data_IF_001017046485
#
_entry.id   IF_001017046485
#
_cell.length_a   1.000
_cell.length_b   1.000
_cell.length_c   1.000
_cell.angle_alpha   90.00
_cell.angle_beta   90.00
_cell.angle_gamma   90.00
#
_symmetry.space_group_name_H-M   'P 1'
#
loop_
_entity.id
_entity.type
_entity.pdbx_description
1 polymer ?
#
# COMPACT_ATOMS: atom_id res chain seq x y z
N UNK A 1 -11.12 -27.24 -17.30
CA UNK A 1 -11.48 -26.50 -18.49
C UNK A 1 -13.29 -27.28 -18.02
N UNK A 2 -13.85 -27.68 -16.95
CA UNK A 2 -15.18 -28.17 -16.92
C UNK A 2 -15.88 -27.62 -15.76
N UNK A 3 -16.22 -25.92 -16.17
CA UNK A 3 -16.88 -24.67 -15.39
C UNK A 3 -17.60 -23.78 -15.93
N UNK A 4 -16.83 -23.82 -17.17
CA UNK A 4 -17.44 -22.32 -17.77
C UNK A 4 -18.91 -22.48 -18.69
N UNK A 5 -19.52 -21.99 -18.19
CA UNK A 5 -21.24 -21.78 -18.79
C UNK A 5 -21.16 -21.26 -20.71
N UNK A 6 -19.84 -20.57 -21.12
CA UNK A 6 -19.02 -20.37 -22.41
C UNK A 6 -18.02 -19.35 -22.54
N UNK A 7 -17.17 -19.36 -23.68
CA UNK A 7 -15.69 -18.90 -23.60
C UNK A 7 -15.88 -17.71 -24.53
N UNK A 8 -15.79 -16.68 -24.55
CA UNK A 8 -15.63 -15.26 -25.34
C UNK A 8 -13.79 -15.21 -25.34
N UNK A 9 -13.32 -14.91 -26.95
CA UNK A 9 -12.26 -14.43 -27.01
C UNK A 9 -12.01 -13.23 -27.81
N UNK A 10 -11.16 -12.61 -27.43
CA UNK A 10 -10.69 -11.08 -28.66
C UNK A 10 -10.07 -11.87 -29.34
N UNK A 11 -9.97 -11.87 -30.44
CA UNK A 11 -8.71 -12.00 -31.30
C UNK A 11 -8.03 -11.28 -32.27
N UNK A 12 -6.95 -10.75 -32.30
CA UNK A 12 -6.11 -9.89 -33.35
C UNK A 12 -4.80 -10.94 -34.04
N UNK A 13 -4.77 -10.27 -35.04
CA UNK A 13 -3.58 -11.43 -36.11
C UNK A 13 -1.79 -10.95 -35.36
N UNK A 14 -1.13 -11.75 -35.22
CA UNK A 14 -0.60 -11.85 -34.46
C UNK A 14 0.74 -10.77 -35.11
N UNK A 15 0.96 -9.99 -35.91
CA UNK A 15 1.07 -9.15 -36.15
C UNK A 15 0.90 -7.76 -35.75
N UNK A 16 -0.10 -7.48 -35.39
CA UNK A 16 -1.05 -6.26 -34.78
C UNK A 16 -0.82 -6.55 -33.14
N UNK A 17 -0.99 -7.81 -32.82
CA UNK A 17 -0.72 -8.37 -31.47
C UNK A 17 0.58 -7.98 -30.72
N UNK A 18 1.53 -8.13 -31.60
CA UNK A 18 3.46 -7.48 -31.58
C UNK A 18 3.11 -6.62 -31.42
N UNK A 19 2.69 -5.63 -32.50
CA UNK A 19 2.68 -3.75 -32.57
C UNK A 19 2.19 -3.02 -31.74
N UNK A 20 0.92 -3.69 -31.19
CA UNK A 20 0.08 -3.16 -29.96
C UNK A 20 0.95 -3.67 -28.50
N UNK A 21 1.42 -4.38 -28.53
CA UNK A 21 1.68 -5.14 -27.02
C UNK A 21 3.43 -4.44 -27.20
N UNK A 22 4.31 -4.00 -28.18
CA UNK A 22 5.55 -3.23 -27.90
C UNK A 22 5.09 -1.72 -27.79
N UNK A 23 3.71 -1.17 -27.68
CA UNK A 23 3.32 0.03 -27.97
C UNK A 23 2.75 0.48 -26.40
N UNK A 24 2.28 -0.54 -26.11
CA UNK A 24 1.55 -0.51 -24.70
C UNK A 24 2.99 -0.24 -23.89
N UNK A 25 3.54 -1.72 -23.40
CA UNK A 25 4.61 -1.53 -22.63
C UNK A 25 5.94 -1.70 -22.94
N UNK A 26 6.18 -0.48 -24.01
CA UNK A 26 7.31 0.07 -24.30
C UNK A 26 8.66 -1.33 -24.37
N UNK A 27 8.27 -2.36 -24.89
CA UNK A 27 9.26 -3.28 -25.24
C UNK A 27 10.11 -3.70 -26.82
N UNK A 28 10.98 -4.46 -26.73
CA UNK A 28 11.09 -4.71 -28.06
C UNK A 28 10.76 -6.03 -28.66
N UNK A 29 11.57 -6.36 -30.11
CA UNK A 29 10.47 -7.30 -30.41
C UNK A 29 10.50 -8.29 -30.04
N UNK A 30 11.84 -9.28 -29.46
CA UNK A 30 12.71 -10.03 -29.28
C UNK A 30 11.13 -10.51 -27.35
N UNK A 31 11.52 -9.24 -26.67
CA UNK A 31 10.49 -9.76 -25.61
C UNK A 31 9.15 -9.59 -25.64
N UNK A 32 8.51 -8.75 -27.02
CA UNK A 32 7.12 -9.02 -27.36
C UNK A 32 6.83 -10.77 -27.84
N UNK A 33 7.38 -11.12 -28.38
CA UNK A 33 7.54 -12.13 -28.90
C UNK A 33 7.78 -13.71 -28.15
N UNK A 34 8.61 -13.39 -27.17
CA UNK A 34 8.75 -14.32 -25.96
C UNK A 34 7.36 -14.26 -25.43
N UNK A 35 6.70 -13.66 -24.78
CA UNK A 35 5.35 -13.07 -24.20
C UNK A 35 4.15 -13.90 -24.92
N UNK A 36 4.55 -13.59 -26.13
CA UNK A 36 3.29 -14.12 -27.36
C UNK A 36 3.50 -15.88 -27.21
N UNK A 37 4.53 -15.66 -27.35
CA UNK A 37 5.01 -17.48 -27.14
C UNK A 37 4.89 -17.82 -26.08
N UNK A 38 4.60 -17.49 -24.48
CA UNK A 38 4.21 -17.86 -23.28
C UNK A 38 2.65 -18.07 -23.57
N UNK A 39 2.07 -17.72 -24.10
CA UNK A 39 0.87 -18.02 -23.69
C UNK A 39 0.13 -18.72 -25.17
N UNK A 40 -0.79 -19.93 -24.43
CA UNK A 40 -1.72 -20.89 -24.90
C UNK A 40 -1.50 -20.13 -27.08
N UNK A 41 -1.39 -20.93 -27.92
CA UNK A 41 -1.35 -20.61 -29.28
C UNK A 41 -3.18 -20.05 -29.42
N UNK A 42 -3.11 -18.93 -30.46
CA UNK A 42 -4.05 -18.18 -30.80
C UNK A 42 -5.17 -18.99 -31.11
N UNK A 43 -4.51 -20.01 -31.99
CA UNK A 43 -5.86 -21.31 -33.31
C UNK A 43 -6.35 -22.30 -31.80
N UNK A 44 -5.53 -22.76 -30.86
CA UNK A 44 -5.61 -23.36 -30.10
C UNK A 44 -7.12 -22.79 -29.00
N UNK A 45 -7.10 -21.39 -28.38
CA UNK A 45 -7.91 -20.03 -27.48
C UNK A 45 -9.41 -20.23 -28.44
N UNK A 46 -8.95 -19.68 -30.10
CA UNK A 46 -10.11 -20.11 -31.05
C UNK A 46 -10.90 -21.50 -31.05
N UNK A 47 -10.25 -22.71 -31.08
CA UNK A 47 -10.99 -23.86 -31.30
C UNK A 47 -12.03 -23.70 -29.89
N UNK A 48 -11.48 -23.24 -28.47
CA UNK A 48 -11.90 -23.60 -27.35
C UNK A 48 -13.26 -22.16 -27.54
N UNK A 49 -13.60 -21.40 -28.30
CA UNK A 49 -14.27 -20.44 -27.83
C UNK A 49 -15.61 -20.38 -28.34
N UNK A 50 -16.41 -19.89 -27.22
CA UNK A 50 -17.69 -20.42 -27.90
C UNK A 50 -18.24 -18.81 -28.39
N UNK A 51 -17.67 -17.83 -28.22
CA UNK A 51 -17.52 -16.39 -29.00
C UNK A 51 -16.82 -15.66 -29.11
N UNK A 52 -16.20 -15.66 -30.72
CA UNK A 52 -14.79 -14.57 -31.00
C UNK A 52 -15.65 -13.25 -31.40
N UNK A 53 -14.62 -12.32 -31.27
CA UNK A 53 -15.12 -10.64 -31.30
C UNK A 53 -13.60 -10.51 -31.82
N UNK A 54 -13.75 -10.27 -32.90
CA UNK A 54 -12.36 -9.84 -33.93
C UNK A 54 -11.65 -8.29 -34.12
N UNK A 55 -10.57 -8.02 -33.17
CA UNK A 55 -10.04 -6.85 -33.03
C UNK A 55 -9.23 -6.77 -34.22
N UNK A 56 -9.34 -6.89 -35.86
CA UNK A 56 -8.75 -7.03 -37.01
C UNK A 56 -8.00 -5.49 -37.60
N UNK A 57 -9.03 -4.41 -37.25
CA UNK A 57 -9.53 -3.79 -37.83
C UNK A 57 -9.50 -2.23 -37.17
N UNK A 58 -10.15 -1.32 -37.27
CA UNK A 58 -10.56 0.05 -37.00
C UNK A 58 -11.55 -0.06 -35.97
N UNK A 59 -12.16 0.60 -34.67
CA UNK A 59 -12.39 0.81 -33.65
C UNK A 59 -14.33 0.74 -34.27
N UNK A 60 -14.41 1.45 -35.58
CA UNK A 60 -15.89 0.91 -36.07
C UNK A 60 -16.36 -0.86 -35.89
N UNK A 61 -15.42 -1.51 -36.56
CA UNK A 61 -15.42 -2.84 -36.67
C UNK A 61 -15.70 -3.57 -35.72
N UNK A 62 -14.84 -3.18 -34.60
CA UNK A 62 -14.54 -3.71 -33.17
C UNK A 62 -15.81 -3.41 -32.31
N UNK A 63 -16.58 -2.24 -32.85
CA UNK A 63 -17.81 -1.82 -31.93
C UNK A 63 -18.92 -3.03 -32.67
N UNK A 64 -18.92 -2.89 -34.02
CA UNK A 64 -20.13 -3.62 -34.52
C UNK A 64 -20.06 -5.44 -34.27
N UNK A 65 -18.43 -5.83 -33.78
CA UNK A 65 -17.90 -7.22 -33.39
C UNK A 65 -18.62 -7.46 -32.43
N UNK A 66 -18.76 -6.51 -30.96
CA UNK A 66 -19.28 -6.29 -29.65
C UNK A 66 -20.25 -6.06 -29.75
N UNK A 67 -21.03 -5.61 -30.40
CA UNK A 67 -22.65 -5.63 -30.64
C UNK A 67 -23.05 -6.74 -30.73
N UNK A 68 -22.71 -7.31 -31.87
CA UNK A 68 -23.21 -8.73 -32.25
C UNK A 68 -22.53 -9.67 -31.45
N UNK A 69 -21.94 -9.52 -30.75
CA UNK A 69 -21.51 -10.75 -29.53
C UNK A 69 -22.64 -10.56 -28.00
N UNK A 70 -22.51 -9.17 -27.91
CA UNK A 70 -23.79 -8.61 -26.86
C UNK A 70 -25.27 -9.36 -27.08
N UNK A 71 -25.54 -8.94 -28.38
CA UNK A 71 -26.86 -9.78 -28.86
C UNK A 71 -26.85 -11.29 -28.35
N UNK A 72 -25.46 -11.82 -29.18
CA UNK A 72 -25.92 -13.20 -28.78
C UNK A 72 -25.79 -14.08 -27.40
N UNK A 73 -25.44 -13.29 -26.35
CA UNK A 73 -24.97 -13.54 -25.08
C UNK A 73 -26.29 -13.17 -24.70
N UNK A 74 -27.23 -11.85 -25.01
CA UNK A 74 -28.78 -11.33 -24.34
C UNK A 74 -29.19 -12.53 -24.66
N UNK A 75 -29.50 -12.96 -25.73
CA UNK A 75 -30.77 -13.81 -26.46
C UNK A 75 -30.11 -15.18 -25.40
N UNK A 76 -29.19 -15.15 -25.30
CA UNK A 76 -28.85 -16.66 -24.45
C UNK A 76 -28.98 -16.95 -23.18
N UNK A 77 -28.56 -15.98 -22.39
CA UNK A 77 -28.49 -15.62 -20.55
C UNK A 77 -29.04 -14.73 -20.27
N UNK A 78 -30.08 -13.93 -21.08
CA UNK A 78 -30.75 -12.86 -20.83
C UNK A 78 -29.86 -11.67 -20.74
N UNK A 79 -30.46 -10.50 -20.37
CA UNK A 79 -29.86 -9.29 -20.77
C UNK A 79 -28.54 -8.48 -19.95
N UNK A 80 -27.68 -8.53 -20.55
CA UNK A 80 -26.43 -7.86 -19.79
C UNK A 80 -26.40 -6.94 -18.88
N UNK A 81 -26.07 -6.82 -17.39
CA UNK A 81 -26.80 -5.80 -16.67
C UNK A 81 -25.01 -5.46 -16.55
N UNK A 82 -24.95 -4.29 -17.15
CA UNK A 82 -23.47 -3.18 -16.86
C UNK A 82 -23.62 -2.72 -15.58
N UNK A 83 -22.92 -2.86 -14.68
CA UNK A 83 -22.81 -2.13 -13.46
C UNK A 83 -22.49 -0.54 -13.65
N UNK A 84 -23.45 0.36 -13.44
CA UNK A 84 -23.36 1.72 -13.85
C UNK A 84 -24.24 2.64 -14.66
N UNK A 85 -25.13 2.22 -14.98
CA UNK A 85 -26.60 2.97 -15.99
C UNK A 85 -27.61 2.61 -14.12
N UNK A 86 -27.40 4.22 -14.35
CA UNK A 86 -28.10 5.12 -12.97
C UNK A 86 -29.56 4.35 -12.49
N UNK A 87 -30.00 3.64 -11.96
CA UNK A 87 -31.36 3.46 -11.40
C UNK A 87 -31.45 3.48 -9.95
N UNK A 88 -31.76 5.36 -9.32
CA UNK A 88 -32.41 5.47 -8.56
C UNK A 88 -33.90 4.77 -8.22
N UNK A 89 -34.07 3.53 -7.47
CA UNK A 89 -34.82 2.68 -7.00
C UNK A 89 -34.89 2.87 -5.54
N UNK A 90 -36.34 3.43 -5.81
CA UNK A 90 -37.06 4.50 -3.96
C UNK A 90 -37.12 2.36 -3.56
N UNK A 91 -36.71 2.71 -2.24
CA UNK A 91 -36.65 0.82 -1.93
C UNK A 91 -37.89 1.63 -0.52
N UNK A 92 -39.15 0.78 -1.09
CA UNK A 92 -40.09 0.14 -0.25
C UNK A 92 -39.99 -0.74 0.56
N UNK A 93 -40.24 0.25 2.13
CA UNK A 93 -39.63 -0.95 3.34
C UNK A 93 -39.59 -1.99 3.54
N UNK A 94 -38.51 -2.54 3.80
CA UNK A 94 -38.63 -3.88 4.34
C UNK A 94 -37.14 -3.97 5.11
N UNK A 95 -36.56 -3.81 6.66
CA UNK A 95 -35.43 -3.38 7.13
C UNK A 95 -34.22 -4.66 7.59
N UNK A 96 -34.02 -4.93 6.17
CA UNK A 96 -33.28 -5.78 6.22
C UNK A 96 -31.76 -5.20 6.67
N UNK A 97 -30.84 -4.91 7.64
CA UNK A 97 -29.95 -4.16 7.87
C UNK A 97 -28.73 -4.63 6.81
N UNK A 98 -28.49 -3.96 6.09
CA UNK A 98 -27.19 -4.20 5.28
C UNK A 98 -26.07 -4.61 5.82
N UNK A 99 -25.17 -5.62 5.83
CA UNK A 99 -24.30 -5.75 6.60
C UNK A 99 -22.86 -5.31 5.57
N UNK A 100 -22.32 -4.62 6.04
CA UNK A 100 -20.85 -3.87 5.79
C UNK A 100 -20.04 -5.08 5.05
N UNK A 101 -19.54 -4.98 3.98
CA UNK A 101 -18.50 -6.66 3.68
C UNK A 101 -17.48 -5.60 3.42
N UNK A 102 -16.26 -5.33 4.16
CA UNK A 102 -15.02 -4.89 4.03
C UNK A 102 -13.48 -6.15 3.57
N UNK A 103 -13.09 -5.81 2.46
CA UNK A 103 -11.72 -5.87 1.83
C UNK A 103 -10.33 -5.27 2.79
N UNK A 104 -9.63 -6.18 3.30
CA UNK A 104 -8.49 -5.47 3.38
C UNK A 104 -7.30 -6.11 3.22
N UNK A 105 -6.37 -5.43 2.74
CA UNK A 105 -5.25 -6.01 1.79
C UNK A 105 -3.97 -5.56 2.40
N UNK A 106 -2.99 -6.32 2.63
CA UNK A 106 -1.17 -5.94 3.27
C UNK A 106 -0.99 -7.25 4.05
N UNK A 107 -1.74 -8.01 4.60
CA UNK A 107 -1.47 -8.64 5.44
C UNK A 107 -0.20 -9.92 4.88
N UNK A 108 0.59 -9.99 5.50
CA UNK A 108 0.94 -9.87 7.12
C UNK A 108 1.57 -8.32 7.40
N UNK A 109 1.54 -7.49 6.70
CA UNK A 109 2.12 -5.77 7.67
C UNK A 109 1.39 -5.80 8.43
N UNK A 110 2.67 -5.15 9.33
CA UNK A 110 1.84 -5.10 10.57
C UNK A 110 0.48 -3.51 10.77
N UNK A 111 0.73 -2.81 9.80
CA UNK A 111 -0.47 -1.94 9.92
C UNK A 111 -1.68 -2.53 9.08
N UNK A 112 -1.77 -3.07 8.66
CA UNK A 112 -2.96 -4.43 8.01
C UNK A 112 -3.13 -5.45 9.35
N UNK A 113 -2.45 -5.71 10.05
CA UNK A 113 -3.03 -6.53 11.34
C UNK A 113 -3.62 -5.89 12.23
N UNK A 114 -3.21 -4.49 12.45
CA UNK A 114 -3.66 -3.55 13.52
C UNK A 114 -4.75 -3.19 13.02
N UNK A 115 -5.04 -2.82 11.76
CA UNK A 115 -6.50 -2.06 10.73
C UNK A 115 -7.54 -3.43 10.75
N UNK A 116 -6.63 -4.45 10.62
CA UNK A 116 -7.95 -5.79 10.80
C UNK A 116 -8.59 -5.95 12.16
N UNK A 117 -7.41 -5.85 13.21
CA UNK A 117 -7.57 -5.81 14.59
C UNK A 117 -9.21 -4.72 15.34
N UNK A 118 -8.91 -3.65 15.00
CA UNK A 118 -9.41 -2.40 15.02
C UNK A 118 -10.94 -2.55 14.39
N UNK A 119 -11.11 -3.18 13.02
CA UNK A 119 -12.24 -3.17 11.99
C UNK A 119 -13.00 -4.96 13.04
N UNK A 120 -11.70 -5.53 13.96
CA UNK A 120 -13.15 -6.25 14.16
C UNK A 120 -13.45 -5.91 15.83
N UNK A 121 -12.82 -5.45 16.22
CA UNK A 121 -12.82 -5.19 17.41
C UNK A 121 -14.33 -3.86 17.64
N UNK A 122 -13.85 -2.81 16.29
CA UNK A 122 -15.06 -1.80 16.52
C UNK A 122 -16.19 -2.25 15.95
N UNK A 123 -16.43 -3.23 14.83
CA UNK A 123 -17.24 -3.39 13.60
C UNK A 123 -17.36 -4.94 13.65
N UNK A 124 -18.34 -5.39 14.71
CA UNK A 124 -18.08 -6.90 14.68
C UNK A 124 -18.73 -7.31 14.25
N UNK A 125 -20.02 -6.79 13.16
CA UNK A 125 -21.14 -7.74 12.40
C UNK A 125 -20.79 -7.44 11.15
N UNK A 126 -19.49 -6.89 10.85
CA UNK A 126 -18.83 -6.69 9.40
C UNK A 126 -17.92 -7.85 9.18
N UNK A 127 -19.11 -8.51 7.94
CA UNK A 127 -17.98 -9.48 6.93
C UNK A 127 -16.58 -8.84 6.84
N UNK A 128 -15.59 -9.14 7.57
CA UNK A 128 -14.10 -9.12 6.66
C UNK A 128 -13.86 -10.37 5.63
N UNK A 129 -12.84 -9.64 5.05
CA UNK A 129 -11.84 -10.62 3.81
C UNK A 129 -10.83 -9.69 4.46
N UNK A 130 -10.13 -10.94 4.47
CA UNK A 130 -8.62 -10.88 4.50
C UNK A 130 -7.49 -10.84 3.41
N UNK A 131 -7.20 -10.70 2.58
CA UNK A 131 -6.30 -10.93 1.43
C UNK A 131 -5.00 -11.41 2.05
N UNK A 132 -4.80 -12.43 1.44
CA UNK A 132 -3.56 -13.29 1.75
C UNK A 132 -2.83 -13.97 1.09
N UNK A 133 -1.53 -13.87 0.54
CA UNK A 133 -0.54 -14.51 0.09
C UNK A 133 -0.37 -16.31 0.55
N UNK A 134 -0.55 -17.11 -0.47
CA UNK A 134 -0.71 -18.01 -0.03
C UNK A 134 0.38 -18.73 0.87
N UNK A 135 1.57 -18.17 1.33
CA UNK A 135 2.89 -18.52 2.05
C UNK A 135 2.18 -17.89 3.66
N UNK A 136 1.52 -16.81 3.42
CA UNK A 136 0.52 -16.19 4.93
C UNK A 136 -0.95 -16.88 4.99
N UNK A 137 -1.44 -17.51 4.55
CA UNK A 137 -2.49 -17.75 4.34
C UNK A 137 -3.05 -18.36 5.41
N UNK A 138 -2.13 -19.35 6.39
CA UNK A 138 -2.40 -20.07 7.21
C UNK A 138 -2.30 -19.30 8.88
N UNK A 139 -0.83 -18.48 8.76
CA UNK A 139 -1.18 -17.19 9.76
C UNK A 139 -2.24 -16.69 9.83
N UNK A 140 -2.89 -16.00 8.70
CA UNK A 140 -3.81 -15.18 8.48
C UNK A 140 -5.19 -15.44 9.65
N UNK A 141 -5.62 -17.48 8.36
CA UNK A 141 -6.00 -18.23 9.37
C UNK A 141 -6.21 -18.51 11.27
N UNK A 142 -5.01 -18.63 11.34
CA UNK A 142 -5.11 -18.87 12.51
C UNK A 142 -5.31 -17.51 13.77
N UNK A 143 -4.83 -16.35 12.90
CA UNK A 143 -4.84 -15.15 13.62
C UNK A 143 -6.43 -14.50 13.76
N UNK A 144 -7.46 -14.62 12.41
CA UNK A 144 -8.51 -13.84 12.26
C UNK A 144 -9.72 -14.90 11.67
N UNK A 145 -9.06 -16.01 11.47
CA UNK A 145 -10.19 -17.27 10.62
C UNK A 145 -11.21 -17.19 11.42
N UNK A 146 -11.63 -17.38 12.68
CA UNK A 146 -13.16 -17.37 13.02
C UNK A 146 -13.58 -16.27 13.31
N UNK A 147 -13.17 -14.87 12.18
CA UNK A 147 -14.02 -13.55 12.62
C UNK A 147 -13.69 -13.00 11.39
N UNK A 148 -12.38 -13.35 10.36
CA UNK A 148 -12.60 -13.07 8.95
C UNK A 148 -12.31 -14.11 8.21
N UNK A 149 -13.09 -13.90 6.71
CA UNK A 149 -12.96 -15.07 5.62
C UNK A 149 -11.13 -14.34 4.78
N UNK A 150 -10.72 -15.71 4.67
CA UNK A 150 -9.41 -15.55 3.91
C UNK A 150 -9.44 -15.89 2.69
N UNK A 151 -9.14 -14.66 1.89
CA UNK A 151 -9.01 -14.82 0.53
C UNK A 151 -7.58 -15.21 0.45
N UNK A 152 -6.76 -16.23 -0.47
CA UNK A 152 -5.88 -16.52 -0.64
C UNK A 152 -5.04 -16.45 -2.29
N UNK A 153 -4.71 -15.13 -2.52
CA UNK A 153 -4.44 -14.25 -3.21
C UNK A 153 -3.27 -13.44 -3.12
N UNK A 154 -2.83 -12.70 -4.64
CA UNK A 154 -1.94 -11.55 -4.52
C UNK A 154 -2.59 -10.50 -6.02
N UNK A 155 -2.13 -9.41 -4.89
CA UNK A 155 -2.67 -7.95 -5.82
C UNK A 155 -2.07 -7.51 -6.99
N UNK A 156 -0.87 -8.12 -6.80
CA UNK A 156 0.03 -8.07 -8.58
C UNK A 156 -0.79 -8.74 -9.51
N UNK A 157 -1.64 -9.67 -8.90
CA UNK A 157 -1.89 -10.76 -10.18
C UNK A 157 -3.44 -10.25 -10.30
N UNK A 158 -3.83 -10.35 -12.11
CA UNK A 158 -5.25 -10.40 -12.28
C UNK A 158 -6.37 -10.93 -11.29
N UNK A 159 -7.20 -9.79 -11.51
CA UNK A 159 -8.57 -10.90 -10.19
C UNK A 159 -7.63 -10.71 -8.88
N UNK A 160 -6.84 -10.12 -8.34
CA UNK A 160 -6.15 -10.26 -7.29
C UNK A 160 -5.65 -11.86 -6.97
N UNK A 161 -5.52 -12.82 -7.99
CA UNK A 161 -5.22 -13.79 -7.78
C UNK A 161 -6.40 -14.99 -7.48
N UNK A 162 -7.62 -14.62 -7.44
CA UNK A 162 -8.78 -15.13 -6.99
C UNK A 162 -9.62 -15.51 -8.59
N UNK A 163 -10.39 -16.75 -8.40
CA UNK A 163 -10.78 -17.54 -9.25
C UNK A 163 -11.93 -16.59 -9.60
N UNK A 164 -12.09 -16.48 -10.61
CA UNK A 164 -13.66 -15.59 -11.29
C UNK A 164 -14.87 -15.79 -10.33
N UNK A 165 -15.45 -16.92 -9.99
CA UNK A 165 -16.44 -17.19 -8.82
C UNK A 165 -16.13 -16.74 -7.66
N UNK A 166 -15.01 -16.26 -7.09
CA UNK A 166 -14.66 -15.79 -5.91
C UNK A 166 -14.42 -14.14 -6.14
N UNK A 167 -13.82 -14.12 -7.32
CA UNK A 167 -13.71 -12.18 -7.57
C UNK A 167 -14.89 -11.75 -7.84
N UNK A 168 -16.03 -12.53 -8.44
CA UNK A 168 -17.14 -12.23 -8.69
C UNK A 168 -18.15 -11.77 -7.64
N UNK A 169 -17.57 -12.89 -6.62
CA UNK A 169 -18.66 -13.28 -5.32
C UNK A 169 -18.17 -11.93 -4.30
N UNK A 170 -17.26 -11.41 -4.71
CA UNK A 170 -15.97 -10.54 -3.46
C UNK A 170 -17.06 -9.35 -3.77
N UNK A 171 -16.55 -9.09 -5.28
CA UNK A 171 -17.07 -7.44 -6.06
C UNK A 171 -18.52 -6.76 -5.75
N UNK A 172 -19.72 -8.43 -5.82
CA UNK A 172 -21.60 -8.26 -5.59
C UNK A 172 -21.46 -7.59 -4.09
N UNK A 173 -20.79 -7.52 -3.65
CA UNK A 173 -21.14 -7.68 -1.90
C UNK A 173 -20.34 -6.55 -1.52
N UNK A 174 -19.18 -6.34 -1.41
CA UNK A 174 -17.54 -5.16 -1.44
C UNK A 174 -18.02 -3.93 -1.67
N UNK A 175 -18.33 -3.60 -0.27
CA UNK A 175 -19.12 -2.34 0.38
C UNK A 175 -17.37 -1.09 0.51
N UNK A 176 -16.50 -2.03 1.28
CA UNK A 176 -15.37 -0.96 1.51
C UNK A 176 -14.00 -1.52 1.45
N UNK A 177 -12.99 -1.25 0.67
CA UNK A 177 -11.70 -1.58 0.77
C UNK A 177 -10.54 -0.90 1.67
N UNK A 178 -9.82 -1.41 2.84
CA UNK A 178 -9.12 -0.91 2.80
C UNK A 178 -7.64 -1.80 1.98
N UNK A 179 -7.19 -0.47 1.81
CA UNK A 179 -5.96 -0.71 0.78
C UNK A 179 -4.54 -0.29 1.41
N UNK A 180 -3.93 -1.31 2.23
CA UNK A 180 -2.52 -1.05 2.79
C UNK A 180 -1.62 -2.02 2.48
N UNK A 181 -1.64 -2.69 1.37
CA UNK A 181 -0.91 -3.25 0.61
C UNK A 181 0.34 -2.70 -0.02
N UNK A 182 1.19 -2.62 0.12
CA UNK A 182 2.72 -1.87 -0.91
C UNK A 182 3.91 -2.34 -0.04
N UNK A 183 5.04 -2.03 -0.55
CA UNK A 183 6.30 -2.50 -0.36
C UNK A 183 6.74 -1.18 0.51
N UNK A 184 7.51 -1.81 1.63
CA UNK A 184 7.79 -0.21 2.06
C UNK A 184 9.15 -0.08 2.65
N UNK A 185 10.70 -1.35 2.50
CA UNK A 185 11.42 -1.30 2.90
C UNK A 185 12.18 -0.54 1.34
N UNK A 186 13.31 0.29 2.07
CA UNK A 186 13.91 1.36 1.39
C UNK A 186 15.07 1.09 0.56
N UNK A 187 15.17 -0.30 0.78
CA UNK A 187 16.53 -1.13 -0.29
C UNK A 187 16.20 -1.84 -1.34
N UNK A 188 14.66 -1.59 -1.19
CA UNK A 188 14.06 -2.77 -2.53
C UNK A 188 14.75 -2.34 -3.73
N UNK A 189 14.56 -3.27 -4.87
CA UNK A 189 14.46 -2.93 -6.25
C UNK A 189 13.74 -2.26 -7.09
N UNK A 190 13.78 -1.19 -7.69
CA UNK A 190 12.68 -0.74 -8.66
C UNK A 190 11.70 -1.17 -9.03
N UNK A 191 11.54 -2.06 -9.86
CA UNK A 191 10.86 -3.45 -10.70
C UNK A 191 9.95 -4.11 -9.45
N UNK A 192 10.19 -4.36 -8.45
CA UNK A 192 9.95 -5.25 -7.40
C UNK A 192 8.44 -4.05 -6.75
N UNK A 193 9.24 -2.80 -6.31
CA UNK A 193 8.71 -1.99 -5.62
C UNK A 193 7.17 -1.11 -6.30
N UNK A 194 7.66 -1.37 -7.81
CA UNK A 194 6.76 -0.45 -9.13
C UNK A 194 5.60 -1.71 -9.31
N UNK A 195 5.83 -3.42 -9.02
CA UNK A 195 4.98 -4.44 -9.56
C UNK A 195 3.98 -4.08 -8.18
N UNK A 196 4.52 -4.16 -7.07
CA UNK A 196 3.65 -4.20 -5.61
C UNK A 196 2.81 -3.07 -5.50
N UNK A 197 3.31 -2.26 -5.74
CA UNK A 197 3.41 -0.41 -4.97
C UNK A 197 2.03 0.03 -6.45
N UNK A 198 2.37 -0.35 -7.78
CA UNK A 198 1.77 0.58 -8.63
C UNK A 198 1.06 -0.55 -9.46
N UNK A 199 1.38 -1.51 -9.29
CA UNK A 199 0.22 -2.90 -10.07
C UNK A 199 -0.65 -3.03 -9.50
N UNK A 200 -0.20 -3.58 -8.24
CA UNK A 200 -1.42 -4.04 -7.33
C UNK A 200 -2.27 -2.85 -6.96
N UNK A 201 -2.17 -1.51 -6.73
CA UNK A 201 -2.72 -0.24 -6.90
C UNK A 201 -4.06 -0.31 -7.59
N UNK A 202 -3.17 -1.01 -9.12
CA UNK A 202 -4.41 -0.62 -10.15
C UNK A 202 -5.45 -1.82 -10.16
N UNK A 203 -4.77 -3.07 -9.82
CA UNK A 203 -5.67 -4.23 -9.84
C UNK A 203 -6.60 -4.04 -8.73
N UNK A 204 -6.15 -3.12 -7.52
CA UNK A 204 -7.20 -3.18 -6.40
C UNK A 204 -8.49 -1.66 -7.38
N UNK A 205 -7.68 -0.79 -7.54
CA UNK A 205 -8.58 -0.07 -8.54
C UNK A 205 -9.68 -0.46 -9.43
N UNK A 206 -9.33 -1.82 -10.04
CA UNK A 206 -10.57 -2.32 -10.97
C UNK A 206 -11.28 -2.95 -10.45
N UNK A 207 -10.89 -4.04 -8.84
CA UNK A 207 -12.04 -4.22 -8.14
C UNK A 207 -13.08 -3.73 -7.53
N UNK A 208 -12.27 -1.73 -7.37
CA UNK A 208 -13.15 -0.91 -7.05
C UNK A 208 -14.25 -0.54 -8.15
N UNK A 209 -14.09 -0.41 -9.30
CA UNK A 209 -14.80 -0.46 -10.37
C UNK A 209 -16.13 -1.29 -10.22
N UNK A 210 -15.66 -2.32 -10.31
CA UNK A 210 -16.52 -3.92 -10.60
C UNK A 210 -17.46 -3.84 -9.61
N UNK A 211 -17.46 -3.36 -8.00
CA UNK A 211 -18.05 -3.26 -7.12
C UNK A 211 -19.00 -2.64 -6.88
N UNK A 212 -20.35 -2.92 -7.19
CA UNK A 212 -21.46 -1.80 -7.49
C UNK A 212 -22.03 -1.66 -6.09
N UNK A 213 -21.81 -1.77 -5.37
CA UNK A 213 -21.99 -1.61 -3.42
C UNK A 213 -21.23 -1.01 -2.77
N UNK A 214 -20.23 -0.47 -3.98
CA UNK A 214 -18.90 0.43 -3.29
C UNK A 214 -18.66 2.20 -2.64
N UNK A 215 -19.03 1.36 -1.04
CA UNK A 215 -18.63 2.89 -0.44
C UNK A 215 -17.83 3.70 0.00
N UNK A 216 -16.70 3.03 -0.07
CA UNK A 216 -15.40 3.88 0.73
C UNK A 216 -14.42 2.77 0.07
N UNK A 217 -13.15 3.25 -0.83
CA UNK A 217 -11.83 2.90 -0.64
C UNK A 217 -11.14 3.62 0.15
N UNK A 218 -10.33 3.36 0.99
CA UNK A 218 -9.63 3.90 1.98
C UNK A 218 -8.13 3.41 1.43
N UNK A 219 -7.15 4.83 0.14
CA UNK A 219 -6.00 3.56 -0.24
C UNK A 219 -4.83 4.62 1.05
N UNK A 220 -4.15 3.82 1.65
CA UNK A 220 -3.02 3.73 2.54
C UNK A 220 -1.63 4.47 1.63
N UNK A 221 -1.23 5.57 1.22
CA UNK A 221 -0.33 6.28 0.60
C UNK A 221 0.93 6.62 1.68
N UNK A 222 1.81 7.42 1.72
CA UNK A 222 3.02 7.85 2.81
C UNK A 222 2.89 9.38 2.27
N UNK A 223 3.52 9.84 3.59
CA UNK A 223 3.65 11.48 3.88
C UNK A 223 5.01 11.38 2.36
N UNK A 224 5.81 10.60 2.40
CA UNK A 224 7.30 10.54 1.78
C UNK A 224 7.12 10.57 0.50
N UNK A 225 5.42 10.62 -0.64
CA UNK A 225 5.46 11.50 -1.82
C UNK A 225 5.51 12.74 -1.96
N UNK A 226 6.08 13.55 -0.87
CA UNK A 226 6.88 14.67 -1.17
C UNK A 226 8.15 14.95 -1.79
N UNK A 227 8.68 13.38 -1.84
CA UNK A 227 9.59 13.44 -2.27
C UNK A 227 11.16 14.18 -1.48
N UNK A 228 12.01 15.26 -2.48
CA UNK A 228 12.84 16.09 -2.18
C UNK A 228 12.05 17.99 -2.08
N UNK A 229 10.69 17.81 -1.74
CA UNK A 229 9.97 18.58 -1.12
C UNK A 229 10.46 19.82 -0.56
N UNK A 230 10.74 21.18 -0.01
CA UNK A 230 10.92 21.69 1.00
C UNK A 230 9.78 22.52 1.29
N UNK A 231 9.93 22.98 2.25
CA UNK A 231 8.82 24.02 3.01
C UNK A 231 7.87 23.30 3.34
N UNK A 232 6.34 23.83 3.33
CA UNK A 232 4.55 23.31 3.61
C UNK A 232 4.44 22.52 2.60
N UNK A 233 4.26 21.49 2.45
CA UNK A 233 3.72 20.09 1.22
C UNK A 233 2.09 20.37 2.10
N UNK A 234 1.24 20.65 1.33
CA UNK A 234 -0.08 20.48 1.55
C UNK A 234 -0.74 19.11 1.32
N UNK A 235 -1.79 18.64 1.32
CA UNK A 235 -2.96 17.15 1.59
C UNK A 235 -3.01 17.52 -0.15
N UNK A 236 -3.43 18.36 -0.43
CA UNK A 236 -4.31 18.62 -2.07
C UNK A 236 -2.69 18.44 -3.24
N UNK A 237 -1.13 18.79 -2.63
CA UNK A 237 -0.24 18.06 -3.23
C UNK A 237 -0.12 17.29 -3.64
N UNK A 238 0.52 16.82 -4.81
CA UNK A 238 0.97 15.62 -5.26
C UNK A 238 1.78 15.76 -6.35
N UNK A 239 1.74 16.16 -7.58
CA UNK A 239 2.79 16.81 -8.44
C UNK A 239 3.04 18.05 -8.60
N UNK A 240 4.36 18.47 -7.19
CA UNK A 240 4.72 19.54 -6.87
C UNK A 240 6.46 19.29 -7.59
N UNK A 241 6.91 18.77 -8.78
CA UNK A 241 8.00 18.74 -9.48
C UNK A 241 8.81 18.44 -8.24
N UNK A 242 8.68 17.59 -7.66
CA UNK A 242 9.85 16.90 -6.85
C UNK A 242 10.57 15.42 -7.01
N UNK A 243 11.59 15.36 -7.18
CA UNK A 243 12.57 14.35 -7.04
C UNK A 243 12.34 13.11 -6.07
N UNK A 244 12.54 12.02 -6.09
CA UNK A 244 12.92 10.76 -5.53
C UNK A 244 13.96 10.41 -4.70
N UNK A 245 13.88 9.92 -3.75
CA UNK A 245 15.58 9.57 -3.19
C UNK A 245 15.40 8.12 -3.16
N UNK A 246 14.26 7.14 -3.27
CA UNK A 246 14.44 5.86 -3.30
C UNK A 246 13.47 5.38 -4.44
N UNK A 247 13.51 3.95 -4.62
CA UNK A 247 12.46 4.01 -5.15
C UNK A 247 10.84 3.32 -4.72
N UNK A 248 10.77 3.21 -3.17
CA UNK A 248 9.69 3.61 -2.23
C UNK A 248 8.85 4.87 -2.79
N UNK A 249 9.77 5.67 -2.52
CA UNK A 249 8.48 7.29 -2.60
C UNK A 249 8.58 7.52 -4.39
N UNK A 250 9.24 7.34 -5.10
CA UNK A 250 8.66 7.37 -6.08
C UNK A 250 7.01 5.88 -6.93
N UNK A 251 7.68 4.98 -6.23
CA UNK A 251 6.44 4.39 -6.63
C UNK A 251 5.02 4.48 -5.80
N UNK A 252 5.25 4.63 -4.70
CA UNK A 252 3.95 5.31 -3.91
C UNK A 252 3.26 6.43 -4.54
N UNK A 253 4.67 7.10 -4.67
CA UNK A 253 3.66 8.51 -5.76
C UNK A 253 3.30 8.37 -6.77
N UNK A 254 3.60 7.22 -7.61
CA UNK A 254 3.21 6.64 -8.87
C UNK A 254 1.62 6.20 -8.55
N UNK A 255 1.40 5.12 -7.94
CA UNK A 255 0.36 4.43 -7.26
C UNK A 255 -0.47 5.45 -6.99
N UNK A 256 -0.60 6.49 -6.17
CA UNK A 256 -1.06 7.97 -5.65
C UNK A 256 -1.77 8.26 -6.50
N UNK A 257 -1.23 8.49 -7.71
CA UNK A 257 -1.28 9.27 -8.65
C UNK A 257 -2.69 8.33 -9.85
N UNK A 258 -2.16 7.26 -9.83
CA UNK A 258 -3.31 6.62 -10.59
C UNK A 258 -4.85 5.97 -9.39
N UNK A 259 -4.67 6.59 -8.49
CA UNK A 259 -5.89 6.97 -6.97
C UNK A 259 -6.34 7.64 -7.08
N UNK A 260 -5.64 8.83 -7.54
CA UNK A 260 -6.25 10.40 -7.81
C UNK A 260 -7.09 10.43 -8.86
N UNK A 261 -6.24 10.10 -10.13
CA UNK A 261 -6.88 9.61 -11.47
C UNK A 261 -8.09 9.25 -11.14
N UNK A 262 -8.53 8.06 -10.34
CA UNK A 262 -9.88 7.41 -9.63
C UNK A 262 -11.20 7.97 -8.82
N UNK A 263 -10.23 9.10 -8.24
CA UNK A 263 -11.47 9.79 -7.10
C UNK A 263 -12.48 10.83 -7.62
N UNK A 264 -12.24 10.46 -9.01
CA UNK A 264 -13.37 11.13 -10.02
C UNK A 264 -14.73 10.43 -10.10
N UNK A 265 -14.49 9.32 -10.05
CA UNK A 265 -15.29 8.23 -10.25
C UNK A 265 -15.42 6.58 -8.92
N UNK A 266 -14.54 6.75 -8.32
CA UNK A 266 -14.72 6.17 -6.62
C UNK A 266 -14.87 6.81 -5.81
N UNK A 267 -15.27 6.10 -4.76
CA UNK A 267 -15.09 6.93 -3.31
C UNK A 267 -13.88 6.85 -2.68
N UNK A 268 -12.28 7.24 -2.87
CA UNK A 268 -11.58 7.30 -2.44
C UNK A 268 -11.56 7.95 -1.48
N UNK A 269 -10.45 7.66 -0.31
CA UNK A 269 -10.15 8.56 0.58
C UNK A 269 -8.62 8.33 0.65
N UNK A 270 -7.47 8.97 0.75
CA UNK A 270 -6.33 8.96 0.68
C UNK A 270 -5.25 9.21 2.02
N UNK A 271 -5.21 8.35 2.44
CA UNK A 271 -4.59 8.65 4.08
C UNK A 271 -2.73 8.10 3.72
N UNK A 272 -2.15 9.26 4.30
CA UNK A 272 -0.55 9.40 4.12
C UNK A 272 0.23 9.72 5.41
N UNK A 273 0.43 8.57 6.41
CA UNK A 273 0.93 8.49 7.78
C UNK A 273 2.33 9.07 7.65
N UNK A 274 3.29 9.68 8.19
CA UNK A 274 4.53 10.17 8.54
C UNK A 274 5.12 8.35 8.73
N UNK A 275 6.48 8.31 9.23
CA UNK A 275 6.91 6.98 9.76
C UNK A 275 6.60 6.83 10.60
N UNK A 276 5.89 5.43 10.13
CA UNK A 276 5.16 4.75 11.20
C UNK A 276 6.09 3.92 12.20
N UNK A 277 6.04 4.19 13.77
CA UNK A 277 6.50 3.41 14.84
C UNK A 277 5.94 2.72 15.38
N UNK A 278 6.48 2.03 16.52
CA UNK A 278 5.73 1.12 17.42
C UNK A 278 4.68 1.76 18.19
N UNK A 279 4.10 1.10 18.84
CA UNK A 279 2.29 1.30 19.55
C UNK A 279 2.65 2.39 20.70
N UNK A 280 2.26 3.26 20.69
CA UNK A 280 2.41 4.69 21.75
C UNK A 280 2.70 3.72 23.35
N UNK A 281 1.86 2.43 23.43
CA UNK A 281 1.81 2.13 24.92
C UNK A 281 2.32 1.15 24.94
N UNK A 282 2.97 -0.38 24.27
CA UNK A 282 3.57 -0.69 24.33
C UNK A 282 5.20 -0.81 23.80
N UNK A 283 5.28 -0.37 22.65
CA UNK A 283 6.68 -0.14 21.91
C UNK A 283 6.58 -1.08 20.60
N UNK A 284 5.46 -2.19 20.61
CA UNK A 284 5.19 -3.23 19.58
C UNK A 284 5.66 -2.50 18.25
N UNK A 285 6.64 -3.30 17.44
CA UNK A 285 6.40 -3.18 16.08
C UNK A 285 6.90 -4.66 15.79
N UNK A 286 6.59 -4.75 14.02
CA UNK A 286 7.20 -6.44 13.24
C UNK A 286 8.42 -5.67 13.01
N UNK A 287 9.06 -4.85 12.90
CA UNK A 287 10.19 -4.99 12.50
C UNK A 287 11.16 -3.20 13.02
N UNK A 288 12.58 -3.75 13.12
CA UNK A 288 13.52 -2.51 13.53
C UNK A 288 13.69 -2.03 12.40
N UNK A 289 13.04 -1.66 11.80
CA UNK A 289 14.02 -0.64 10.38
C UNK A 289 13.73 1.24 10.01
N UNK A 290 14.56 1.79 9.71
CA UNK A 290 14.40 3.39 8.88
C UNK A 290 14.75 3.89 10.55
N UNK A 291 14.27 4.88 11.26
CA UNK A 291 14.72 5.56 12.55
C UNK A 291 15.12 4.41 13.36
N UNK A 292 14.87 3.18 13.61
CA UNK A 292 14.68 2.13 14.39
C UNK A 292 16.38 1.57 14.38
N UNK A 293 17.03 1.82 13.44
CA UNK A 293 18.72 2.16 13.39
C UNK A 293 19.37 2.29 14.24
N UNK A 294 19.02 4.18 13.99
CA UNK A 294 19.81 4.37 14.91
C UNK A 294 19.38 5.01 16.13
N UNK A 295 18.18 4.14 16.29
CA UNK A 295 17.53 4.34 18.07
C UNK A 295 18.08 3.01 18.33
N UNK A 296 18.97 1.70 18.19
CA UNK A 296 19.28 0.84 18.40
C UNK A 296 20.91 1.13 18.89
N UNK A 297 20.87 1.67 17.58
CA UNK A 297 22.35 1.74 17.79
C UNK A 297 23.24 2.72 18.94
N UNK A 298 22.55 3.68 18.89
CA UNK A 298 22.44 4.98 20.33
C UNK A 298 21.92 3.95 21.56
N UNK A 299 21.05 3.83 21.62
CA UNK A 299 20.59 2.81 22.65
C UNK A 299 21.10 1.70 23.46
N UNK A 300 21.87 1.16 22.37
CA UNK A 300 22.54 0.05 22.88
C UNK A 300 24.50 0.40 22.55
N UNK A 301 24.47 1.51 22.96
CA UNK A 301 26.30 2.19 22.90
C UNK A 301 27.06 1.82 24.02
N UNK A 302 27.50 1.00 24.67
CA UNK A 302 27.62 0.92 25.92
C UNK A 302 29.47 0.98 25.65
N UNK A 303 29.72 1.60 24.56
CA UNK A 303 30.94 1.95 24.44
C UNK A 303 31.89 3.24 25.07
N UNK A 304 30.84 4.12 25.66
CA UNK A 304 31.31 5.37 25.98
C UNK A 304 31.59 6.63 24.56
N UNK A 305 31.93 6.11 23.21
CA UNK A 305 32.00 7.07 21.93
C UNK A 305 30.35 7.68 21.57
N UNK A 306 31.32 9.13 21.52
CA UNK A 306 29.88 9.54 21.13
C UNK A 306 30.25 8.93 19.01
N UNK A 307 29.07 8.66 19.07
CA UNK A 307 29.02 8.47 17.70
C UNK A 307 27.71 9.65 16.75
N UNK A 308 28.46 9.90 15.25
CA UNK A 308 28.58 11.11 14.91
C UNK A 308 27.16 10.63 13.96
N UNK A 309 25.81 11.58 13.71
CA UNK A 309 24.69 11.80 13.13
C UNK A 309 24.90 11.37 11.56
N UNK A 310 24.23 11.08 10.73
CA UNK A 310 24.23 10.93 9.44
C UNK A 310 23.25 12.29 9.22
N UNK A 311 24.04 13.19 8.20
CA UNK A 311 23.62 14.62 7.88
C UNK A 311 23.78 15.74 9.16
N UNK A 312 23.24 16.77 9.21
CA UNK A 312 23.32 17.33 9.90
C UNK A 312 21.94 17.17 11.37
N UNK A 313 20.86 16.72 10.71
CA UNK A 313 19.56 16.01 11.40
C UNK A 313 18.87 17.29 11.83
N UNK A 314 19.02 18.43 11.70
CA UNK A 314 17.95 19.72 11.58
C UNK A 314 16.71 19.45 11.07
N UNK A 315 16.52 18.74 10.07
CA UNK A 315 14.92 18.98 9.51
C UNK A 315 13.94 18.27 10.84
N UNK A 316 12.65 18.43 11.12
CA UNK A 316 11.96 17.53 11.49
C UNK A 316 11.60 15.97 11.14
N UNK A 317 11.86 15.38 11.66
CA UNK A 317 11.74 13.66 12.31
C UNK A 317 9.95 13.23 12.51
N UNK A 318 9.45 13.36 11.51
CA UNK A 318 8.20 12.93 11.41
C UNK A 318 7.35 11.36 11.95
N UNK A 319 7.90 11.58 12.95
CA UNK A 319 7.38 9.81 13.59
C UNK A 319 5.94 9.68 14.14
N UNK A 320 5.29 8.86 13.73
CA UNK A 320 3.92 8.82 14.06
C UNK A 320 3.25 7.49 14.76
N UNK A 321 2.73 6.74 15.98
CA UNK A 321 2.85 5.40 16.41
C UNK A 321 1.50 4.78 15.81
N UNK A 322 1.86 3.83 15.32
CA UNK A 322 0.83 2.77 14.51
C UNK A 322 -0.65 2.89 15.24
N UNK A 323 -0.90 3.07 16.45
CA UNK A 323 -2.27 3.42 17.35
C UNK A 323 -3.03 4.29 16.36
N UNK A 324 -1.88 5.27 16.83
CA UNK A 324 -2.37 6.93 16.53
C UNK A 324 -3.17 6.78 15.10
N UNK A 325 -2.29 6.51 14.17
CA UNK A 325 -2.54 6.03 12.72
C UNK A 325 -4.26 5.40 12.20
N UNK A 326 -3.97 4.06 13.05
CA UNK A 326 -4.86 3.62 12.92
C UNK A 326 -6.06 3.77 13.53
N UNK A 327 -5.94 4.65 14.50
CA UNK A 327 -7.11 5.24 15.12
C UNK A 327 -7.86 5.87 14.16
N UNK A 328 -7.26 6.88 13.81
CA UNK A 328 -7.28 8.13 12.62
C UNK A 328 -7.95 7.85 11.24
N UNK A 329 -7.00 6.94 10.48
CA UNK A 329 -7.68 5.80 9.51
C UNK A 329 -8.86 5.28 9.38
N UNK A 330 -9.57 4.61 10.84
CA UNK A 330 -10.70 4.11 10.73
C UNK A 330 -11.87 5.23 11.30
N UNK A 331 -10.74 6.49 12.01
CA UNK A 331 -12.18 7.37 12.04
C UNK A 331 -12.36 8.48 10.96
N UNK A 332 -11.84 8.86 10.51
CA UNK A 332 -11.69 9.71 9.13
C UNK A 332 -12.21 8.54 7.47
N UNK A 333 -11.87 7.53 7.53
CA UNK A 333 -12.64 6.69 6.57
C UNK A 333 -13.84 6.41 7.13
N UNK A 334 -14.69 6.47 8.32
CA UNK A 334 -16.21 6.39 8.46
C UNK A 334 -16.91 7.49 8.14
N UNK A 335 -16.34 9.12 7.67
CA UNK A 335 -17.03 10.03 7.95
C UNK A 335 -17.31 10.34 6.10
N UNK A 336 -18.37 10.66 6.17
CA UNK A 336 -19.22 10.87 4.30
C UNK A 336 -18.34 11.78 3.57
N UNK A 337 -17.95 13.34 4.29
CA UNK A 337 -17.32 14.43 4.05
C UNK A 337 -15.82 14.11 3.51
N UNK A 338 -14.95 12.82 3.49
CA UNK A 338 -13.50 12.05 3.56
C UNK A 338 -13.64 11.57 1.76
N UNK A 339 -14.36 11.29 1.19
CA UNK A 339 -13.96 11.01 -0.08
C UNK A 339 -13.65 11.89 -0.77
N UNK A 340 -12.57 11.66 -1.85
CA UNK A 340 -12.27 12.53 -2.71
C UNK A 340 -11.18 13.20 -1.94
N UNK A 341 -11.47 13.04 -0.69
CA UNK A 341 -9.77 14.02 -0.12
C UNK A 341 -8.65 13.42 0.34
N UNK A 342 -7.47 13.95 0.50
CA UNK A 342 -6.35 13.39 1.41
C UNK A 342 -6.06 13.66 2.65
N UNK A 343 -5.47 13.06 3.76
CA UNK A 343 -4.76 13.23 4.87
C UNK A 343 -3.45 13.31 5.14
N UNK A 344 -2.71 14.07 5.44
CA UNK A 344 -1.71 13.68 6.16
C UNK A 344 -1.57 13.45 7.88
N UNK A 345 -1.84 12.26 7.80
CA UNK A 345 -1.47 11.40 9.36
C UNK A 345 0.08 11.43 9.79
N UNK A 346 0.37 13.16 10.26
CA UNK A 346 1.89 13.39 10.83
C UNK A 346 1.81 13.50 12.19
N UNK A 347 2.78 14.23 13.00
CA UNK A 347 2.78 14.28 14.31
C UNK A 347 2.54 16.15 14.33
N UNK A 348 1.75 16.54 14.87
CA UNK A 348 1.35 18.32 14.46
C UNK A 348 2.70 19.44 15.02
N UNK A 349 3.36 18.64 15.62
CA UNK A 349 4.57 19.07 16.28
C UNK A 349 6.11 18.67 16.47
N UNK A 350 6.23 17.84 15.27
CA UNK A 350 7.76 16.84 15.00
C UNK A 350 8.72 17.89 15.75
N UNK A 351 9.17 16.49 16.62
CA UNK A 351 11.15 16.86 17.10
C UNK A 351 11.91 16.81 15.67
N UNK A 352 12.87 17.81 16.06
CA UNK A 352 14.28 17.73 15.18
C UNK A 352 14.79 15.94 15.00
N UNK A 353 14.94 15.53 14.31
CA UNK A 353 15.72 14.61 13.84
C UNK A 353 17.18 14.32 15.34
N UNK A 354 17.90 15.52 15.33
CA UNK A 354 18.47 15.12 16.56
C UNK A 354 18.48 15.29 17.80
N UNK A 355 17.05 15.89 17.94
CA UNK A 355 16.79 16.24 19.10
C UNK A 355 16.08 14.57 19.85
N UNK A 356 15.49 13.67 18.48
CA UNK A 356 15.07 12.95 18.83
C UNK A 356 16.36 11.38 19.51
N UNK A 357 17.19 11.50 18.70
CA UNK A 357 18.44 11.13 18.93
C UNK A 357 19.06 11.08 20.17
N UNK A 358 19.20 12.47 20.48
CA UNK A 358 19.43 13.08 22.22
C UNK A 358 19.22 12.27 23.13
N UNK A 359 17.12 12.49 22.70
CA UNK A 359 16.44 12.27 23.72
C UNK A 359 16.48 10.62 23.93
N UNK A 360 16.58 9.76 23.15
CA UNK A 360 17.09 8.15 22.83
C UNK A 360 18.12 8.05 23.81
N UNK A 361 19.17 9.05 23.53
CA UNK A 361 20.67 8.51 24.27
C UNK A 361 20.28 8.87 25.70
N UNK A 362 19.45 10.05 26.00
CA UNK A 362 19.37 10.44 27.55
C UNK A 362 18.47 9.45 28.14
N UNK A 363 17.39 8.87 27.62
CA UNK A 363 16.28 7.73 27.92
C UNK A 363 17.76 6.47 28.41
N UNK A 364 18.05 5.78 27.44
CA UNK A 364 18.84 4.61 27.12
C UNK A 364 20.34 5.13 28.36
N UNK A 365 20.97 6.00 28.66
CA UNK A 365 21.96 6.51 29.85
C UNK A 365 22.79 5.91 29.01
N UNK A 366 23.00 6.71 27.50
CA UNK A 366 24.54 5.96 26.51
C UNK A 366 24.88 7.84 26.50
N UNK A 367 25.62 7.85 25.69
CA UNK A 367 26.34 8.97 25.05
C UNK A 367 25.99 10.16 23.99
N UNK A 368 25.40 10.98 24.11
CA UNK A 368 24.84 11.59 22.91
C UNK A 368 25.93 11.78 21.71
N UNK A 369 24.73 11.47 20.65
CA UNK A 369 25.55 11.65 18.95
C UNK A 369 26.36 13.38 19.25
N UNK A 370 27.69 12.88 18.70
CA UNK A 370 28.54 14.60 18.45
C UNK A 370 28.89 14.36 16.88
N UNK A 371 29.09 15.98 16.28
CA UNK A 371 29.15 15.52 15.03
C UNK A 371 28.12 15.38 14.03
N UNK A 372 28.78 15.03 13.02
CA UNK A 372 27.75 14.21 11.83
C UNK A 372 28.69 14.03 10.62
N UNK A 373 28.14 12.98 9.92
CA UNK A 373 29.10 12.76 8.58
C UNK A 373 28.35 13.27 7.47
N UNK A 374 28.87 14.19 6.35
CA UNK A 374 28.35 14.98 5.58
C UNK A 374 27.61 13.48 4.02
N UNK A 375 26.64 14.25 4.00
CA UNK A 375 25.82 12.63 2.82
C UNK A 375 26.49 12.36 2.09
N UNK A 376 27.54 12.76 1.40
CA UNK A 376 28.12 12.09 0.32
C UNK A 376 28.91 10.65 0.68
N UNK A 377 29.68 11.47 1.94
CA UNK A 377 30.66 10.84 2.21
C UNK A 377 29.84 9.28 3.32
N UNK A 378 28.77 9.81 4.01
CA UNK A 378 27.86 8.54 3.94
C UNK A 378 27.38 7.76 2.84
N UNK A 379 26.92 8.04 2.01
CA UNK A 379 26.93 7.33 1.30
C UNK A 379 27.76 6.56 0.55
N UNK A 380 29.37 7.43 0.54
CA UNK A 380 30.35 6.32 -0.24
C UNK A 380 30.74 5.15 0.80
N UNK A 381 30.35 5.49 1.83
CA UNK A 381 30.77 4.30 2.54
C UNK A 381 29.96 3.36 3.21
N UNK A 382 28.80 3.57 2.80
CA UNK A 382 28.29 2.72 2.87
C UNK A 382 27.64 1.81 1.80
N UNK A 383 28.54 2.27 0.75
CA UNK A 383 28.56 1.46 -0.42
C UNK A 383 29.56 0.86 -0.87
N UNK A 384 30.83 0.97 0.28
CA UNK A 384 32.10 0.07 0.19
C UNK A 384 31.58 -1.78 0.64
N UNK A 385 32.38 -2.15 -0.47
CA UNK A 385 31.91 -3.88 -0.37
C UNK A 385 32.74 -4.47 1.42
N UNK A 386 31.77 -4.98 1.78
CA UNK A 386 31.89 -5.61 3.52
C UNK A 386 31.23 -4.60 4.35
N UNK A 387 31.10 -3.44 4.30
CA UNK A 387 30.11 -2.52 5.05
C UNK A 387 28.79 -2.53 4.47
N UNK A 388 28.64 -2.87 3.06
CA UNK A 388 27.73 -3.41 2.47
C UNK A 388 26.44 -4.28 3.01
N UNK A 389 26.85 -5.09 3.95
CA UNK A 389 26.10 -6.07 4.62
C UNK A 389 25.30 -5.18 6.09
N UNK A 390 25.39 -4.04 5.99
CA UNK A 390 24.87 -2.87 7.26
C UNK A 390 23.32 -2.79 6.07
N UNK A 391 23.66 -3.16 4.84
CA UNK A 391 22.16 -2.98 3.81
C UNK A 391 21.82 -1.61 3.39
N UNK A 392 20.96 -1.58 2.82
CA UNK A 392 20.73 -0.32 2.09
C UNK A 392 19.82 0.54 2.65
N UNK A 393 19.22 -0.07 4.18
CA UNK A 393 18.03 0.73 5.29
C UNK A 393 19.21 2.15 5.55
N UNK A 394 20.06 2.46 6.34
CA UNK A 394 21.07 2.51 6.24
C UNK A 394 21.26 4.33 6.00
N UNK A 395 21.27 3.72 4.25
CA UNK A 395 21.54 5.04 3.61
C UNK A 395 19.84 5.83 2.94
N UNK A 396 18.65 5.25 3.43
CA UNK A 396 17.66 6.13 3.21
C UNK A 396 17.43 6.42 3.84
N UNK A 397 18.09 6.57 5.11
CA UNK A 397 17.43 7.60 6.52
C UNK A 397 18.50 8.81 6.31
N UNK A 398 19.77 8.80 5.40
CA UNK A 398 20.16 9.98 5.86
C UNK A 398 19.47 10.84 4.87
N UNK A 399 18.86 10.79 3.92
CA UNK A 399 17.81 11.63 2.72
C UNK A 399 16.88 12.05 4.09
N UNK A 400 16.27 11.16 5.04
CA UNK A 400 14.99 11.66 5.27
C UNK A 400 15.46 12.95 6.77
N UNK A 401 16.68 12.72 7.08
CA UNK A 401 17.23 13.09 8.69
C UNK A 401 17.26 14.77 8.38
N UNK A 402 17.45 15.23 6.98
CA UNK A 402 18.17 16.24 6.74
C UNK A 402 17.28 16.97 5.63
N UNK A 403 15.61 16.64 5.81
CA UNK A 403 14.70 16.94 4.82
C UNK A 403 13.67 17.71 5.33
N UNK A 404 14.21 19.26 5.01
CA UNK A 404 13.11 20.29 5.98
C UNK A 404 11.94 20.31 5.04
N UNK A 405 11.05 19.27 5.48
CA UNK A 405 9.54 19.51 4.42
C UNK A 405 8.63 19.81 6.29
N UNK A 406 7.42 20.15 6.49
CA UNK A 406 6.34 20.55 6.85
C UNK A 406 4.71 19.63 5.88
N UNK A 407 4.45 19.16 7.02
CA UNK A 407 3.06 18.56 6.48
C UNK A 407 2.21 19.28 6.68
N UNK A 408 1.29 19.81 6.21
CA UNK A 408 0.01 20.71 6.18
C UNK A 408 -0.99 19.08 6.74
N UNK A 409 -1.81 19.84 7.96
CA UNK A 409 -2.80 18.49 8.09
C UNK A 409 -4.51 19.22 8.50
N UNK A 410 -4.53 20.09 7.70
CA UNK A 410 -5.71 20.70 7.49
C UNK A 410 -7.17 19.71 7.66
N UNK A 411 -6.99 18.91 6.82
CA UNK A 411 -8.23 17.92 6.25
C UNK A 411 -8.51 17.09 7.63
N UNK A 412 -6.94 16.54 7.78
CA UNK A 412 -6.95 15.65 8.76
C UNK A 412 -7.33 16.51 10.42
N UNK A 413 -7.05 17.23 10.64
CA UNK A 413 -7.25 18.20 12.23
C UNK A 413 -8.74 18.50 12.01
N UNK A 414 -9.50 18.65 10.81
CA UNK A 414 -10.85 18.92 10.59
C UNK A 414 -11.92 18.07 10.96
N UNK A 415 -10.95 16.90 10.27
CA UNK A 415 -11.97 15.12 10.02
C UNK A 415 -12.09 14.58 11.74
N UNK A 416 -10.51 14.82 12.33
CA UNK A 416 -11.09 14.25 14.17
C UNK A 416 -11.33 15.47 14.70
N UNK A 417 -11.94 16.38 14.69
CA UNK A 417 -12.44 17.53 15.22
C UNK A 417 -13.63 16.78 15.76
N UNK A 418 -13.66 17.22 17.28
CA UNK A 418 -14.37 16.38 18.09
C UNK A 418 -14.40 15.16 18.72
N UNK A 419 -13.20 14.09 18.13
CA UNK A 419 -13.10 12.88 18.49
C UNK A 419 -12.31 12.59 19.64
N UNK A 420 -11.75 11.80 20.28
CA UNK A 420 -10.45 11.88 21.16
C UNK A 420 -9.71 11.36 20.47
N UNK A 421 -8.84 11.40 19.17
CA UNK A 421 -8.35 10.87 18.58
C UNK A 421 -7.17 12.15 17.92
N UNK A 422 -6.16 12.05 18.47
CA UNK A 422 -4.94 13.07 18.86
C UNK A 422 -3.55 12.52 19.00
N UNK A 423 -2.88 12.60 17.91
CA UNK A 423 -1.88 12.19 17.64
C UNK A 423 -0.72 12.89 19.33
N UNK A 424 -0.07 12.03 19.70
CA UNK A 424 0.60 11.79 21.03
C UNK A 424 1.83 12.42 20.70
N UNK A 425 2.68 13.65 21.71
CA UNK A 425 3.96 14.20 21.48
C UNK A 425 4.64 12.97 21.85
N UNK A 426 6.11 12.57 20.68
CA UNK A 426 7.18 11.88 20.48
C UNK A 426 7.86 11.83 22.10
N UNK A 427 7.37 12.73 22.75
CA UNK A 427 8.01 12.73 23.86
C UNK A 427 7.74 11.72 24.97
N UNK A 428 6.02 11.69 24.99
CA UNK A 428 5.56 10.94 26.06
C UNK A 428 5.82 9.19 25.54
N UNK A 429 6.01 8.78 24.23
CA UNK A 429 6.08 7.78 24.06
C UNK A 429 7.63 6.87 23.18
N UNK A 430 8.67 8.22 23.19
CA UNK A 430 9.87 7.46 22.72
C UNK A 430 10.42 6.83 24.11
N UNK A 431 10.03 6.98 25.36
CA UNK A 431 10.37 5.65 26.26
C UNK A 431 10.26 4.38 26.25
N UNK A 432 9.03 4.36 25.76
CA UNK A 432 8.08 3.11 25.59
C UNK A 432 8.85 2.55 24.03
N UNK A 433 9.20 3.18 23.44
CA UNK A 433 9.89 2.81 21.90
C UNK A 433 11.30 2.09 22.60
N UNK A 434 11.88 3.14 22.87
CA UNK A 434 13.44 2.97 23.66
C UNK A 434 13.72 1.70 24.24
N UNK A 435 12.26 1.55 25.45
CA UNK A 435 12.51 0.22 26.28
C UNK A 435 12.40 -1.18 25.52
N UNK A 436 11.58 -0.95 24.48
CA UNK A 436 11.02 -1.97 23.90
C UNK A 436 12.09 -2.80 22.91
N UNK A 437 12.91 -1.65 22.34
CA UNK A 437 14.06 -1.67 21.31
C UNK A 437 15.24 -2.57 22.57
N UNK A 438 15.32 -1.85 23.81
CA UNK A 438 15.85 -2.52 24.71
C UNK A 438 15.90 -4.06 24.82
N UNK A 439 14.94 -4.49 25.30
CA UNK A 439 14.40 -5.45 25.68
C UNK A 439 14.25 -6.53 24.50
N UNK A 440 13.97 -6.05 23.37
CA UNK A 440 14.21 -7.10 22.10
C UNK A 440 15.63 -7.60 21.60
N UNK A 441 16.37 -6.49 22.07
CA UNK A 441 17.75 -6.69 21.42
C UNK A 441 18.83 -7.61 22.70
N UNK A 442 18.11 -7.75 23.97
CA UNK A 442 18.85 -8.35 24.61
C UNK A 442 18.12 -9.77 24.75
N UNK A 443 16.81 -10.01 24.09
CA UNK A 443 16.25 -11.77 24.04
C UNK A 443 17.07 -12.18 22.68
N UNK A 444 17.16 -13.79 23.31
CA UNK A 444 18.27 -14.52 22.63
C UNK A 444 17.45 -15.16 21.14
N UNK A 445 15.97 -14.83 20.84
CA UNK A 445 15.47 -14.87 19.72
C UNK A 445 15.84 -14.07 18.87
N UNK A 446 16.65 -13.45 18.18
CA UNK A 446 16.94 -13.10 17.33
C UNK A 446 15.68 -13.11 15.82
N UNK A 447 14.80 -12.27 15.26
CA UNK A 447 15.05 -12.25 14.06
C UNK A 447 16.26 -12.23 12.93
N UNK A 448 16.87 -13.39 11.78
CA UNK A 448 17.58 -13.03 11.45
C UNK A 448 17.96 -12.00 10.76
N UNK A 449 18.93 -11.89 10.71
CA UNK A 449 19.13 -10.86 9.36
C UNK A 449 18.84 -11.61 8.15
N UNK A 450 18.22 -12.46 7.59
CA UNK A 450 17.86 -13.30 6.40
C UNK A 450 16.65 -13.48 6.38
N UNK A 451 15.57 -12.89 7.32
CA UNK A 451 14.39 -12.70 7.17
C UNK A 451 14.15 -11.26 6.77
N UNK A 452 14.95 -10.88 5.99
CA UNK A 452 14.91 -9.39 5.75
C UNK A 452 14.06 -8.89 4.50
N UNK A 453 13.70 -10.07 4.03
CA UNK A 453 12.37 -9.34 2.97
C UNK A 453 11.30 -9.02 3.51
N UNK A 454 10.80 -7.38 3.03
CA UNK A 454 9.14 -7.55 3.26
C UNK A 454 8.23 -8.56 2.56
N UNK A 455 7.31 -9.02 3.75
CA UNK A 455 7.02 -10.25 3.38
C UNK A 455 5.91 -9.94 1.99
N UNK A 456 5.78 -8.87 1.24
CA UNK A 456 5.37 -8.77 -0.23
C UNK A 456 6.84 -9.13 -1.17
N UNK A 457 7.56 -9.17 -0.87
CA UNK A 457 8.89 -9.40 -1.42
C UNK A 457 9.11 -10.49 -2.07
N UNK A 458 8.98 -10.62 -3.61
CA UNK A 458 8.99 -12.66 -3.54
C UNK A 458 10.48 -12.61 -3.46
N UNK A 459 11.55 -12.56 -3.31
CA UNK A 459 12.91 -12.97 -2.98
C UNK A 459 13.62 -12.19 -4.28
#
# INVERSE_FOLDING_TARGET
HLGMAALLVVAAAEDMQMTRLMARDSIDEPAARARISAQAPLADKLAAATWVIQNDHDEAHLAREVERVVAEVEAKFGPIRVPGAAHRDRVTGRNTRVIKTTLVTGFPAFSAKRMIEKLLVTEPETKLYVLAQQQFADDAAKQFGSRAEILVGDICDMDLGLSSVEYRALSRELSWIHHLAGIYWMGIDEKTARNVNVTGTRTVIDLARDSPRLERVVHWSTAMVSGDRRGTFYEEDLEAGQKFHNAYERTKFEAEKLVRAAMHKLPITILRPGIIVGDSKTGEIDKLDGPYYLITLIATNMSGMRLPLLGRAEAPLHLVPIDYVVEAAWQIARRDDTAGKTFHLVDPAPMRARDVFDAVAEYAHTEKPRGHIPRPIARAVLRTPGLSRLGRGPLALVDVLDHPVHYDQTNTARALAGTPVQCPALADYLPVLVQYVLDITKSPIRPSSEDIADPLDRG
#
